data_IF_244429352255
#
_entry.id   IF_244429352255
#
_cell.length_a   1.000
_cell.length_b   1.000
_cell.length_c   1.000
_cell.angle_alpha   90.00
_cell.angle_beta   90.00
_cell.angle_gamma   90.00
#
_symmetry.space_group_name_H-M   'P 1'
#
loop_
_entity.id
_entity.type
_entity.pdbx_description
1 polymer ?
#
# COMPACT_ATOMS: atom_id res chain seq x y z
N UNK A 1 -7.98 12.89 -17.45
CA UNK A 1 -8.09 12.23 -15.94
C UNK A 1 -8.51 12.82 -14.91
N UNK A 2 -9.53 12.47 -14.42
CA UNK A 2 -10.28 13.32 -13.00
C UNK A 2 -9.10 12.16 -11.82
N UNK A 3 -8.31 13.43 -11.89
CA UNK A 3 -7.89 12.98 -10.26
C UNK A 3 -8.37 12.71 -9.43
N UNK A 4 -9.07 11.68 -8.72
CA UNK A 4 -10.06 11.34 -7.66
C UNK A 4 -9.44 12.16 -6.88
N UNK A 5 -10.46 13.17 -5.97
CA UNK A 5 -9.88 13.85 -4.60
C UNK A 5 -9.17 12.58 -3.80
N UNK A 6 -10.04 11.36 -3.27
CA UNK A 6 -9.55 10.71 -2.40
C UNK A 6 -8.27 10.04 -2.88
N UNK A 7 -8.18 9.38 -3.95
CA UNK A 7 -6.39 8.77 -4.42
C UNK A 7 -5.43 9.83 -4.07
N UNK A 8 -5.84 10.99 -4.03
CA UNK A 8 -4.75 11.92 -3.73
C UNK A 8 -4.35 12.14 -2.27
N UNK A 9 -5.46 11.99 -1.80
CA UNK A 9 -5.66 12.56 0.00
C UNK A 9 -4.69 11.46 0.76
N UNK A 10 -4.91 9.83 0.19
CA UNK A 10 -4.40 8.97 0.26
C UNK A 10 -2.92 8.99 0.70
N UNK A 11 -2.36 9.40 -0.79
CA UNK A 11 -0.85 9.52 -1.55
C UNK A 11 -0.32 10.44 -0.59
N UNK A 12 -1.52 11.56 0.25
CA UNK A 12 -0.49 12.63 1.59
C UNK A 12 -0.45 12.34 2.58
N UNK A 13 -1.35 11.02 2.74
CA UNK A 13 -1.44 10.54 4.13
C UNK A 13 -0.40 9.59 4.43
N UNK A 14 -0.14 8.79 3.82
CA UNK A 14 0.76 7.94 3.02
C UNK A 14 1.50 7.48 2.04
N UNK A 15 2.33 8.27 1.63
CA UNK A 15 3.39 8.21 0.52
C UNK A 15 3.67 7.07 0.41
N UNK A 16 3.21 6.23 -1.01
CA UNK A 16 3.97 4.87 -1.09
C UNK A 16 5.39 4.98 -1.49
N UNK A 17 6.08 4.63 -0.65
CA UNK A 17 7.73 4.44 -1.22
C UNK A 17 8.31 3.20 -1.13
N UNK A 18 9.11 2.25 -1.84
CA UNK A 18 9.99 0.68 -1.87
C UNK A 18 10.35 0.56 -0.01
N UNK A 19 9.82 -0.08 0.23
CA UNK A 19 10.38 -1.04 1.43
C UNK A 19 11.54 -1.67 1.48
N UNK A 20 12.39 -1.15 2.50
CA UNK A 20 13.74 -1.40 2.76
C UNK A 20 14.04 -1.88 3.87
N UNK A 21 13.05 -2.10 5.07
CA UNK A 21 13.33 -2.60 6.22
C UNK A 21 12.01 -2.74 6.71
N UNK A 22 11.86 -3.73 7.58
CA UNK A 22 11.10 -4.37 8.30
C UNK A 22 9.59 -3.21 9.30
N UNK A 23 10.13 -2.34 9.72
CA UNK A 23 9.70 -1.18 10.38
C UNK A 23 8.91 -0.78 9.30
N UNK A 24 9.37 -0.78 7.66
CA UNK A 24 8.60 -0.06 6.70
C UNK A 24 7.71 -1.26 6.22
N UNK A 25 7.86 -2.16 6.31
CA UNK A 25 6.84 -3.70 5.84
C UNK A 25 5.64 -2.81 7.06
N UNK A 26 6.09 -3.11 8.41
CA UNK A 26 4.92 -2.50 9.59
C UNK A 26 4.43 -1.38 9.18
N UNK A 27 4.70 -0.45 8.78
CA UNK A 27 3.74 0.18 8.91
C UNK A 27 3.21 0.56 7.72
N UNK A 28 3.55 -0.35 6.32
CA UNK A 28 2.34 -0.72 4.88
C UNK A 28 1.47 -1.22 5.24
N UNK A 29 1.98 -2.67 5.77
CA UNK A 29 0.73 -3.31 6.11
C UNK A 29 -0.36 -3.14 7.42
N UNK A 30 0.14 -2.23 8.18
CA UNK A 30 -1.34 -1.03 9.00
C UNK A 30 -2.03 0.06 8.04
N UNK A 31 -1.26 0.50 7.12
CA UNK A 31 -2.08 1.18 5.89
C UNK A 31 -2.99 0.92 5.48
N UNK A 32 -2.53 -0.74 4.83
CA UNK A 32 -3.95 -1.75 4.39
C UNK A 32 -4.67 -2.09 5.03
N UNK A 33 -4.36 -2.90 6.31
CA UNK A 33 -5.11 -3.27 7.25
C UNK A 33 -6.39 -1.73 7.53
N UNK A 34 -5.71 -0.60 7.58
CA UNK A 34 -6.85 0.01 8.03
C UNK A 34 -7.60 0.80 7.00
N UNK A 35 -7.36 0.42 5.58
CA UNK A 35 -8.27 0.50 4.45
C UNK A 35 -9.11 -0.70 4.60
N UNK A 36 -8.63 -1.91 4.30
CA UNK A 36 -9.73 -3.14 4.49
C UNK A 36 -10.84 -2.97 5.61
N UNK A 37 -10.50 -2.52 6.64
CA UNK A 37 -11.31 -2.01 7.87
C UNK A 37 -12.56 -1.24 7.83
N UNK A 38 -12.59 -0.74 7.18
CA UNK A 38 -13.35 0.31 5.77
C UNK A 38 -15.06 -1.04 5.26
N UNK A 39 -14.38 -1.73 4.77
CA UNK A 39 -15.19 -2.51 4.39
C UNK A 39 -15.41 -2.05 2.90
N UNK A 40 -16.26 -1.19 2.17
CA UNK A 40 -16.46 -1.24 1.20
C UNK A 40 -15.65 -0.36 0.53
N UNK A 41 -14.20 -0.66 -0.05
CA UNK A 41 -13.66 0.30 -0.74
C UNK A 41 -14.25 0.87 -1.71
N UNK A 42 -14.06 2.34 -2.19
CA UNK A 42 -13.91 2.89 -3.60
C UNK A 42 -13.11 2.64 -4.59
N UNK A 43 -13.26 2.92 -5.92
CA UNK A 43 -12.12 2.47 -6.92
C UNK A 43 -11.18 3.32 -6.66
N UNK A 44 -10.85 4.27 -6.07
CA UNK A 44 -9.34 5.05 -5.68
C UNK A 44 -8.94 4.26 -4.61
N UNK A 45 -9.50 4.04 -3.79
CA UNK A 45 -8.99 3.24 -2.41
C UNK A 45 -8.58 1.81 -2.74
N UNK A 46 -9.11 0.87 -4.02
CA UNK A 46 -8.90 -0.09 -4.40
C UNK A 46 -7.41 0.07 -5.04
N UNK A 47 -7.45 0.98 -6.52
CA UNK A 47 -6.42 1.42 -6.87
C UNK A 47 -5.00 2.02 -5.85
N UNK A 48 -5.16 2.23 -4.88
CA UNK A 48 -3.93 2.37 -3.89
C UNK A 48 -4.34 1.22 -3.09
N UNK A 49 -4.53 0.49 -2.61
CA UNK A 49 -4.45 -0.78 -2.29
C UNK A 49 -3.69 -1.69 -3.04
N UNK A 50 -4.15 -1.44 -4.02
CA UNK A 50 -2.91 -2.42 -5.06
C UNK A 50 -1.66 -1.73 -5.27
N UNK A 51 -1.81 -0.66 -4.82
CA UNK A 51 -0.25 -0.12 -5.03
C UNK A 51 0.71 -0.52 -4.10
N UNK A 52 0.01 -0.66 -2.54
CA UNK A 52 0.48 -1.05 -1.35
C UNK A 52 0.81 -2.40 -1.47
N UNK A 53 -0.22 -3.13 -1.92
CA UNK A 53 0.36 -4.78 -2.28
C UNK A 53 1.58 -5.12 -2.84
N UNK A 54 1.98 -4.72 -3.82
CA UNK A 54 2.75 -4.23 -5.04
C UNK A 54 4.52 -4.13 -4.49
N UNK A 55 4.02 -3.25 -2.83
CA UNK A 55 5.37 -3.08 -2.13
C UNK A 55 6.13 -3.99 -1.43
N UNK A 56 4.51 -4.96 -1.08
CA UNK A 56 4.46 -5.20 0.21
C UNK A 56 5.17 -6.80 -0.35
N UNK A 57 4.41 -7.03 -1.69
CA UNK A 57 4.95 -8.46 -2.80
C UNK A 57 6.47 -8.17 -2.96
N UNK A 58 6.96 -6.94 -3.88
CA UNK A 58 8.07 -6.73 -3.80
C UNK A 58 9.40 -6.98 -2.91
N UNK A 59 9.14 -6.09 -1.32
CA UNK A 59 9.99 -6.53 -0.53
C UNK A 59 9.95 -8.02 0.17
N UNK A 60 8.76 -8.85 0.17
CA UNK A 60 9.00 -10.06 0.64
C UNK A 60 9.72 -11.07 -0.28
N UNK A 61 9.52 -11.25 -1.60
CA UNK A 61 10.24 -11.35 -2.91
C UNK A 61 12.17 -11.13 -2.70
N UNK A 62 12.47 -10.25 -2.09
CA UNK A 62 13.92 -9.87 -1.38
C UNK A 62 14.00 -10.61 -0.26
N UNK A 63 13.40 -11.26 0.51
CA UNK A 63 13.34 -12.33 1.98
C UNK A 63 13.28 -13.56 1.53
N UNK A 64 12.74 -14.03 0.31
CA UNK A 64 12.97 -15.73 -0.13
C UNK A 64 14.47 -16.32 -0.67
N UNK A 65 15.12 -16.84 -0.11
CA UNK A 65 16.17 -17.76 -0.08
C UNK A 65 16.26 -18.03 -2.19
N UNK A 66 17.17 -17.97 -1.93
CA UNK A 66 17.44 -18.10 -3.37
C UNK A 66 18.34 -19.66 -3.47
N UNK A 67 17.44 -20.52 -4.63
CA UNK A 67 17.07 -21.57 -4.96
C UNK A 67 18.42 -22.24 -5.03
#
# INVERSE_FOLDING_TARGET
MKNSSAYIELLKIFPPRPITAEEELTATQKAIDSLLDKGELTPDERDYLNVLGTLVYEYEQTLEPIP
#
